data_IF_408867462736
#
_entry.id   IF_408867462736
#
_cell.length_a   1.000
_cell.length_b   1.000
_cell.length_c   1.000
_cell.angle_alpha   90.00
_cell.angle_beta   90.00
_cell.angle_gamma   90.00
#
_symmetry.space_group_name_H-M   'P 1'
#
loop_
_entity.id
_entity.type
_entity.pdbx_description
1 polymer ?
#
# COMPACT_ATOMS: atom_id res chain seq x y z
N UNK A 1 21.90 -5.46 -0.14
CA UNK A 1 20.76 -6.24 -0.26
C UNK A 1 19.51 -6.10 -0.29
N UNK A 2 17.88 -6.39 -0.78
CA UNK A 2 16.84 -6.18 -0.85
C UNK A 2 15.95 -5.85 0.41
N UNK A 3 16.66 -5.76 1.62
CA UNK A 3 16.52 -6.04 2.59
C UNK A 3 15.22 -4.13 3.31
N UNK A 4 14.38 -4.21 3.51
CA UNK A 4 13.37 -3.15 3.53
C UNK A 4 14.16 -1.58 4.81
N UNK A 5 15.40 -2.22 5.29
CA UNK A 5 16.15 -0.86 5.77
C UNK A 5 16.95 -0.47 4.92
N UNK A 6 17.36 -1.29 4.33
CA UNK A 6 18.55 -0.87 2.90
C UNK A 6 18.29 0.29 2.05
N UNK A 7 16.51 0.20 1.70
CA UNK A 7 16.19 0.87 0.17
C UNK A 7 14.77 1.15 0.43
N UNK A 8 15.70 2.47 0.12
CA UNK A 8 14.05 3.78 0.78
C UNK A 8 13.43 4.02 -0.21
N UNK A 9 12.96 3.03 -1.54
CA UNK A 9 11.65 3.17 -2.22
C UNK A 9 11.12 1.74 -2.28
N UNK A 10 11.78 0.74 -1.09
CA UNK A 10 11.08 -0.72 -0.72
C UNK A 10 9.54 -0.47 -0.07
N UNK A 11 8.75 1.00 0.41
CA UNK A 11 7.56 1.49 0.94
C UNK A 11 6.78 1.47 -0.25
N UNK A 12 7.38 2.48 -0.90
CA UNK A 12 6.69 3.07 -2.19
C UNK A 12 6.20 2.07 -3.28
N UNK A 13 7.03 1.12 -3.52
CA UNK A 13 6.87 -0.27 -4.31
C UNK A 13 6.00 -0.99 -3.53
N UNK A 14 5.20 -0.81 -2.19
CA UNK A 14 4.64 -1.62 -1.42
C UNK A 14 3.72 -2.03 -2.43
N UNK A 15 2.49 -2.96 -2.84
CA UNK A 15 0.90 -2.73 -3.32
C UNK A 15 -0.13 -3.16 -1.46
N UNK A 16 -0.64 -2.20 -1.19
CA UNK A 16 -1.99 -2.48 -0.41
C UNK A 16 -3.04 -2.47 -1.55
N UNK A 17 -3.76 -3.23 -0.70
CA UNK A 17 -5.14 -3.49 -1.51
C UNK A 17 -6.14 -3.33 -0.26
N UNK A 18 -7.37 -2.83 -0.66
CA UNK A 18 -8.33 -2.35 0.04
C UNK A 18 -9.81 -3.00 -0.85
N UNK A 19 -10.44 -3.85 0.53
CA UNK A 19 -11.77 -4.31 0.56
C UNK A 19 -12.73 -3.57 1.01
N UNK A 20 -13.35 -2.37 -0.02
CA UNK A 20 -14.19 -1.63 0.85
C UNK A 20 -15.78 -2.11 0.62
N UNK A 21 -16.74 -1.17 1.27
CA UNK A 21 -18.43 -1.76 1.06
C UNK A 21 -18.40 -2.18 -0.14
N UNK A 22 -19.34 -3.64 -0.64
CA UNK A 22 -20.08 -3.90 -1.94
C UNK A 22 -18.68 -4.80 -2.11
N UNK A 23 -17.97 -5.29 -1.55
CA UNK A 23 -16.52 -6.36 -1.86
C UNK A 23 -15.87 -5.88 -3.15
N UNK A 24 -15.92 -4.01 -3.17
CA UNK A 24 -15.28 -3.33 -4.15
C UNK A 24 -13.65 -3.61 -3.89
N UNK A 25 -12.67 -3.82 -4.62
CA UNK A 25 -11.81 -4.14 -4.51
C UNK A 25 -10.74 -3.00 -4.99
N UNK A 26 -9.97 -2.34 -4.73
CA UNK A 26 -9.18 -1.19 -4.81
C UNK A 26 -7.83 -1.98 -4.66
N UNK A 27 -7.00 -2.22 -5.80
CA UNK A 27 -5.82 -3.28 -5.83
C UNK A 27 -4.45 -1.60 -6.28
N UNK A 28 -3.24 -2.13 -6.03
CA UNK A 28 -2.53 -1.60 -6.31
C UNK A 28 -2.27 -0.45 -6.17
N UNK A 29 -2.42 0.13 -4.87
CA UNK A 29 -2.29 1.55 -3.79
C UNK A 29 -0.68 1.07 -2.95
N UNK A 30 -0.12 2.32 -3.54
CA UNK A 30 0.98 2.31 -2.74
C UNK A 30 1.52 3.87 -2.66
N UNK A 31 2.69 3.97 -1.48
CA UNK A 31 2.70 4.87 -0.51
C UNK A 31 3.90 4.96 -0.43
N UNK A 32 4.19 6.65 -0.49
CA UNK A 32 5.58 7.00 -0.14
C UNK A 32 5.91 7.58 1.09
N UNK A 33 5.19 7.77 1.42
CA UNK A 33 5.68 7.94 3.31
C UNK A 33 3.98 7.22 4.05
N UNK A 34 4.15 7.23 5.54
CA UNK A 34 3.48 7.16 6.57
C UNK A 34 2.28 8.35 6.60
N UNK A 35 1.80 9.06 6.25
CA UNK A 35 1.13 10.24 6.01
C UNK A 35 0.09 9.91 4.63
N UNK A 36 0.67 9.44 4.01
CA UNK A 36 0.28 9.59 2.86
C UNK A 36 -0.68 8.16 3.03
N UNK A 37 -0.51 7.09 3.57
CA UNK A 37 -1.23 5.58 3.72
C UNK A 37 -1.85 6.19 4.77
N UNK A 38 -1.76 6.59 5.76
CA UNK A 38 -2.55 6.94 7.25
C UNK A 38 -4.00 8.06 6.47
N UNK A 39 -3.38 8.63 5.93
CA UNK A 39 -4.09 9.42 5.26
C UNK A 39 -5.66 8.64 4.33
N UNK A 40 -4.89 8.00 3.66
CA UNK A 40 -5.56 7.03 2.14
C UNK A 40 -6.32 6.22 3.11
N UNK A 41 -6.21 5.48 4.36
CA UNK A 41 -6.99 4.25 5.15
C UNK A 41 -8.08 5.15 6.10
N UNK A 42 -7.61 6.42 6.37
CA UNK A 42 -8.99 7.41 7.43
C UNK A 42 -9.80 7.63 6.00
N UNK A 43 -9.58 8.10 4.76
CA UNK A 43 -10.69 8.79 3.97
C UNK A 43 -10.98 7.08 3.32
N UNK A 44 -10.53 6.27 3.12
CA UNK A 44 -11.37 5.37 2.10
C UNK A 44 -11.99 4.67 2.86
N UNK A 45 -11.57 4.29 4.65
CA UNK A 45 -12.36 3.36 5.70
C UNK A 45 -12.33 1.97 4.97
N UNK A 46 -11.39 1.05 4.36
CA UNK A 46 -11.50 0.00 4.13
C UNK A 46 -11.76 -1.09 5.43
N UNK A 47 -12.79 -2.25 4.92
CA UNK A 47 -13.21 -3.24 5.79
C UNK A 47 -11.71 -4.37 5.99
N UNK A 48 -11.14 -4.61 5.01
CA UNK A 48 -9.98 -4.97 5.01
C UNK A 48 -8.86 -4.39 4.16
N UNK A 49 -7.65 -4.81 4.72
CA UNK A 49 -6.04 -4.36 3.77
C UNK A 49 -5.70 -5.51 3.74
N UNK A 50 -5.38 -5.55 2.66
CA UNK A 50 -3.93 -7.04 1.99
C UNK A 50 -2.46 -6.26 1.60
N UNK A 51 -1.54 -6.73 2.09
CA UNK A 51 -0.28 -6.44 1.99
C UNK A 51 0.19 -7.16 0.70
N UNK A 52 0.45 -6.76 -0.01
CA UNK A 52 0.87 -7.41 -1.44
C UNK A 52 2.66 -7.54 -1.33
N UNK A 53 3.16 -7.65 -2.98
CA UNK A 53 4.88 -7.87 -3.20
C UNK A 53 4.97 -6.83 -3.25
N UNK A 54 6.55 -6.52 -3.11
CA UNK A 54 7.04 -5.11 -3.82
C UNK A 54 7.53 -5.15 -5.51
N UNK A 55 6.69 -4.63 -6.19
CA UNK A 55 7.23 -4.39 -7.52
C UNK A 55 8.35 -3.86 -7.93
N UNK A 56 9.06 -4.25 -9.51
CA UNK A 56 10.06 -3.69 -9.87
C UNK A 56 9.77 -2.36 -10.43
N UNK A 57 9.22 -2.20 -10.27
CA UNK A 57 8.57 -0.32 -10.91
C UNK A 57 9.57 0.16 -10.78
N UNK A 58 10.29 1.57 -11.66
CA UNK A 58 10.87 2.46 -11.09
C UNK A 58 9.95 3.75 -10.78
#
# INVERSE_FOLDING_TARGET
>A
GKHPSCDTSFISRREFSYTLENNIFLRFQSFSSKSELEKSVKEKCPFKIDIGPVYSVD
#
